data_IF_825214549030
#
_entry.id   IF_825214549030
#
_cell.length_a   1.000
_cell.length_b   1.000
_cell.length_c   1.000
_cell.angle_alpha   90.00
_cell.angle_beta   90.00
_cell.angle_gamma   90.00
#
_symmetry.space_group_name_H-M   'P 1'
#
loop_
_entity.id
_entity.type
_entity.pdbx_description
1 polymer ?
#
# COMPACT_ATOMS: atom_id res chain seq x y z
N UNK A 1 6.23 -4.81 -14.18
CA UNK A 1 6.57 -4.08 -15.16
C UNK A 1 7.30 -4.97 -16.41
N UNK A 2 8.36 -4.71 -16.16
CA UNK A 2 9.35 -5.34 -17.02
C UNK A 2 9.13 -6.48 -17.21
N UNK A 3 9.07 -7.79 -16.27
CA UNK A 3 8.37 -9.14 -17.04
C UNK A 3 7.01 -9.19 -18.15
N UNK A 4 6.61 -8.10 -17.94
CA UNK A 4 5.17 -8.22 -18.91
C UNK A 4 5.19 -7.76 -19.83
N UNK A 5 6.48 -6.74 -20.08
CA UNK A 5 6.84 -5.60 -20.38
C UNK A 5 5.82 -4.55 -21.63
N UNK A 6 5.43 -4.14 -20.55
CA UNK A 6 4.71 -2.78 -20.11
C UNK A 6 6.14 -1.50 -20.27
N UNK A 7 5.72 -0.64 -21.67
CA UNK A 7 6.37 0.11 -21.66
C UNK A 7 6.32 1.54 -20.50
N UNK A 8 7.66 1.95 -19.90
CA UNK A 8 7.92 2.89 -19.03
C UNK A 8 7.33 4.30 -19.81
N UNK A 9 5.98 4.93 -19.07
CA UNK A 9 5.31 6.15 -19.38
C UNK A 9 5.57 7.07 -18.82
N UNK A 10 4.62 8.42 -18.45
CA UNK A 10 4.86 9.04 -17.91
C UNK A 10 3.85 8.62 -17.15
N UNK A 11 3.18 8.43 -17.20
CA UNK A 11 1.91 7.66 -16.16
C UNK A 11 2.34 6.71 -15.46
N UNK A 12 2.78 5.13 -15.96
CA UNK A 12 3.26 4.43 -15.12
C UNK A 12 5.16 5.05 -14.26
N UNK A 13 5.46 6.08 -14.48
CA UNK A 13 6.24 6.49 -13.43
C UNK A 13 5.55 7.23 -12.23
N UNK A 14 4.74 7.97 -13.00
CA UNK A 14 3.60 8.73 -11.75
C UNK A 14 2.94 7.43 -10.83
N UNK A 15 2.71 6.28 -11.15
CA UNK A 15 2.58 4.99 -10.01
C UNK A 15 3.36 4.74 -8.67
N UNK A 16 4.76 4.58 -9.67
CA UNK A 16 5.56 3.64 -8.98
C UNK A 16 6.02 5.11 -8.03
N UNK A 17 5.68 6.52 -8.22
CA UNK A 17 6.04 7.58 -7.31
C UNK A 17 5.09 7.50 -5.80
N UNK A 18 3.83 7.50 -6.25
CA UNK A 18 2.38 7.29 -5.57
C UNK A 18 2.97 6.06 -4.92
N UNK A 19 2.89 4.55 -5.40
CA UNK A 19 2.89 3.32 -4.54
C UNK A 19 4.38 3.56 -3.72
N UNK A 20 5.35 4.14 -4.17
CA UNK A 20 6.49 3.92 -2.96
C UNK A 20 6.17 5.40 -1.33
N UNK A 21 5.23 6.12 -1.96
CA UNK A 21 4.86 7.37 -0.90
C UNK A 21 3.86 6.19 0.26
N UNK A 22 3.00 5.68 -0.40
CA UNK A 22 2.09 5.03 0.43
C UNK A 22 2.66 3.91 1.31
N UNK A 23 3.35 3.01 0.89
CA UNK A 23 4.37 2.15 1.65
C UNK A 23 5.12 2.24 2.47
N UNK A 24 5.51 3.95 2.15
CA UNK A 24 6.24 4.72 2.98
C UNK A 24 5.39 5.09 4.23
N UNK A 25 4.62 5.79 4.18
CA UNK A 25 3.66 5.70 5.04
C UNK A 25 3.13 4.82 5.83
N UNK A 26 2.60 4.06 5.44
CA UNK A 26 2.80 2.68 6.19
C UNK A 26 3.06 2.15 6.96
N UNK A 27 4.77 1.96 6.47
CA UNK A 27 5.86 1.82 7.34
C UNK A 27 6.10 2.18 8.48
N UNK A 28 6.16 3.86 7.93
CA UNK A 28 6.32 4.79 9.02
C UNK A 28 5.08 4.32 10.08
N UNK A 29 3.92 4.30 10.11
CA UNK A 29 2.83 4.38 11.00
C UNK A 29 3.21 3.10 12.13
N UNK A 30 3.45 1.76 11.25
CA UNK A 30 3.87 0.43 11.45
C UNK A 30 4.92 0.88 12.25
N UNK A 31 6.25 1.14 12.05
CA UNK A 31 7.52 1.14 13.43
C UNK A 31 7.16 2.34 14.39
N UNK A 32 6.74 3.14 14.21
CA UNK A 32 6.09 4.36 14.84
C UNK A 32 5.23 3.34 16.42
N UNK A 33 4.11 2.69 15.83
CA UNK A 33 3.57 2.06 16.67
C UNK A 33 4.39 0.96 17.32
N UNK A 34 5.14 0.37 17.01
CA UNK A 34 6.13 -0.91 16.79
C UNK A 34 6.95 -0.50 18.29
N UNK A 35 7.72 0.84 17.86
CA UNK A 35 8.25 1.67 19.10
C UNK A 35 7.99 1.83 19.89
N UNK A 36 6.25 2.58 19.94
CA UNK A 36 5.63 2.82 21.16
C UNK A 36 5.29 1.55 22.19
N UNK A 37 5.19 0.61 21.41
CA UNK A 37 4.36 -0.06 21.80
C UNK A 37 5.23 -1.57 22.64
N UNK A 38 6.93 -2.02 22.00
CA UNK A 38 7.81 -2.05 22.63
C UNK A 38 8.28 -1.83 24.13
N UNK A 39 7.96 -0.24 24.54
CA UNK A 39 8.43 0.49 25.55
C UNK A 39 7.97 -0.45 26.94
N UNK A 40 6.65 -0.94 26.85
CA UNK A 40 5.96 -1.54 28.00
C UNK A 40 6.24 -2.93 27.83
N UNK A 41 6.76 -3.84 27.52
CA UNK A 41 6.83 -5.29 28.22
C UNK A 41 8.74 -5.81 27.15
N UNK A 42 8.90 -4.96 26.27
CA UNK A 42 10.11 -5.41 25.95
C UNK A 42 10.19 -6.65 25.24
N UNK A 43 8.62 -7.23 25.02
CA UNK A 43 9.07 -8.23 23.74
C UNK A 43 8.50 -8.23 22.85
N UNK A 44 9.40 -9.00 22.14
CA UNK A 44 8.79 -8.59 20.65
C UNK A 44 8.03 -9.08 19.86
N UNK A 45 7.41 -10.52 19.70
CA UNK A 45 6.24 -11.10 19.78
C UNK A 45 5.06 -10.70 20.42
N UNK A 46 4.75 -10.57 21.75
CA UNK A 46 4.30 -9.48 22.17
C UNK A 46 3.02 -8.17 21.94
N UNK A 47 4.86 -7.28 21.47
CA UNK A 47 4.61 -6.36 20.50
C UNK A 47 4.08 -5.93 19.03
N UNK A 48 4.48 -7.11 18.56
CA UNK A 48 3.94 -7.65 16.98
C UNK A 48 2.39 -7.56 17.21
N UNK A 49 2.23 -8.60 18.03
CA UNK A 49 0.89 -8.99 18.20
C UNK A 49 -0.20 -8.23 18.39
N UNK A 50 0.30 -7.00 19.36
CA UNK A 50 -0.48 -5.73 19.46
C UNK A 50 -0.60 -4.55 18.57
N UNK A 51 0.38 -4.44 17.82
CA UNK A 51 0.85 -3.75 16.99
C UNK A 51 0.13 -3.98 15.50
N UNK A 52 -0.63 -5.42 15.12
CA UNK A 52 -1.26 -6.21 14.53
C UNK A 52 -2.70 -5.85 14.24
N UNK A 53 -3.22 -6.20 15.89
CA UNK A 53 -4.25 -5.70 16.39
C UNK A 53 -4.96 -4.51 16.67
N UNK A 54 -4.09 -3.52 16.08
CA UNK A 54 -4.31 -2.37 16.00
C UNK A 54 -3.76 -1.13 15.29
N UNK A 55 -3.24 -0.76 14.94
CA UNK A 55 -2.91 0.35 13.52
C UNK A 55 -2.54 -1.22 12.16
N UNK A 56 -2.10 -2.24 12.14
CA UNK A 56 -2.41 -3.45 11.24
C UNK A 56 -3.82 -3.41 10.59
N UNK A 57 -4.70 -3.38 11.68
CA UNK A 57 -6.33 -3.50 10.98
C UNK A 57 -6.51 -2.02 10.46
N UNK A 58 -6.31 -0.96 10.94
CA UNK A 58 -6.60 0.39 9.97
C UNK A 58 -5.74 0.42 8.92
N UNK A 59 -4.09 -0.13 8.74
CA UNK A 59 -3.79 -0.31 7.69
C UNK A 59 -4.64 -0.84 6.47
N UNK A 60 -4.90 -2.05 6.72
CA UNK A 60 -5.62 -3.20 6.32
C UNK A 60 -6.92 -2.65 5.44
N UNK A 61 -7.78 -1.45 6.09
CA UNK A 61 -8.75 -1.10 5.83
C UNK A 61 -8.61 0.13 4.44
N UNK A 62 -7.39 1.05 5.04
CA UNK A 62 -6.69 1.65 4.04
C UNK A 62 -6.86 1.09 3.05
N UNK A 63 -5.77 0.51 2.66
CA UNK A 63 -5.03 -0.18 1.89
C UNK A 63 -6.61 -1.05 0.99
N UNK A 64 -7.35 -2.22 1.62
CA UNK A 64 -8.69 -1.94 1.28
C UNK A 64 -9.67 -1.00 0.35
N UNK A 65 -9.79 -0.02 1.11
CA UNK A 65 -10.45 1.10 0.43
C UNK A 65 -9.84 1.68 -1.31
N UNK A 66 -8.21 1.65 -0.56
CA UNK A 66 -7.40 2.26 -1.91
C UNK A 66 -7.65 1.29 -3.22
N UNK A 67 -7.64 0.55 -2.88
CA UNK A 67 -7.47 -0.54 -3.66
C UNK A 67 -9.42 -0.58 -4.87
N UNK A 68 -10.62 -0.44 -4.14
CA UNK A 68 -11.54 -0.56 -4.39
C UNK A 68 -11.74 1.03 -5.19
N UNK A 69 -11.42 1.79 -4.81
CA UNK A 69 -11.35 3.01 -5.09
C UNK A 69 -10.87 3.45 -6.44
N UNK A 70 -9.50 2.63 -6.77
CA UNK A 70 -8.52 2.90 -7.87
C UNK A 70 -9.32 1.34 -8.99
N UNK A 71 -9.78 0.69 -8.35
CA UNK A 71 -10.23 -0.39 -9.32
C UNK A 71 -11.30 0.27 -10.36
N UNK A 72 -12.25 0.95 -9.80
CA UNK A 72 -13.25 1.67 -10.87
C UNK A 72 -12.42 2.06 -11.81
N UNK A 73 -11.33 2.56 -11.88
CA UNK A 73 -10.71 3.27 -12.86
C UNK A 73 -10.02 2.30 -14.20
N UNK A 74 -10.46 1.05 -14.12
CA UNK A 74 -10.09 -0.22 -14.61
C UNK A 74 -11.31 -0.35 -15.91
N UNK A 75 -12.77 0.04 -15.14
CA UNK A 75 -13.83 0.26 -15.97
C UNK A 75 -13.92 1.27 -17.15
N UNK A 76 -12.81 2.44 -17.25
CA UNK A 76 -12.80 3.27 -18.30
C UNK A 76 -12.65 3.07 -19.49
N UNK A 77 -12.94 3.86 -20.86
CA UNK A 77 -12.47 3.84 -22.00
C UNK A 77 -11.03 3.89 -22.14
N UNK A 78 -10.56 4.90 -21.53
CA UNK A 78 -8.74 5.25 -21.78
C UNK A 78 -7.77 4.54 -21.11
N UNK A 79 -7.16 3.97 -21.99
CA UNK A 79 -5.87 2.93 -21.53
C UNK A 79 -4.60 3.33 -20.72
N UNK A 80 -4.77 4.66 -20.31
CA UNK A 80 -4.13 4.98 -19.18
C UNK A 80 -4.30 4.74 -18.19
N UNK A 81 -5.50 4.81 -17.88
CA UNK A 81 -6.42 4.80 -16.73
C UNK A 81 -6.52 3.88 -16.06
N UNK A 82 -6.98 2.87 -17.05
CA UNK A 82 -6.88 1.20 -16.69
C UNK A 82 -5.63 0.94 -16.41
N UNK A 83 -4.82 1.03 -16.53
CA UNK A 83 -3.21 0.57 -16.41
C UNK A 83 -2.82 1.14 -15.48
N UNK A 84 -3.71 2.46 -14.45
CA UNK A 84 -3.36 3.64 -13.51
C UNK A 84 -4.07 2.78 -12.78
N UNK A 85 -5.26 2.34 -12.33
CA UNK A 85 -6.57 1.48 -11.65
C UNK A 85 -5.82 0.06 -11.67
N UNK A 86 -5.20 -0.71 -12.36
CA UNK A 86 -4.63 -2.29 -11.94
C UNK A 86 -3.34 -2.25 -11.41
N UNK A 87 -2.44 -1.15 -11.88
CA UNK A 87 -1.30 -1.36 -11.27
C UNK A 87 -1.09 -0.49 -9.85
N UNK A 88 -1.94 0.46 -9.46
CA UNK A 88 -1.81 1.12 -8.30
C UNK A 88 -2.54 0.13 -6.98
N UNK A 89 -3.85 -0.35 -8.20
CA UNK A 89 -4.60 -1.64 -6.76
C UNK A 89 -3.43 -2.60 -6.50
N UNK A 90 -2.70 -3.50 -7.75
CA UNK A 90 -2.04 -4.03 -7.35
C UNK A 90 -0.74 -4.20 -6.40
N UNK A 91 -0.35 -2.26 -6.72
CA UNK A 91 0.82 -2.11 -5.87
C UNK A 91 0.33 -2.40 -4.03
N UNK A 92 -0.88 -1.42 -4.50
CA UNK A 92 -1.68 -1.64 -2.48
C UNK A 92 -1.95 -3.28 -1.88
N UNK A 93 -2.26 -3.93 -3.07
CA UNK A 93 -2.66 -5.41 -2.38
C UNK A 93 -1.33 -5.73 -2.21
N UNK A 94 0.09 -5.31 -2.08
CA UNK A 94 1.38 -5.95 -1.75
C UNK A 94 1.87 -4.81 -0.88
N UNK A 95 1.56 -3.39 -0.09
CA UNK A 95 2.01 -3.02 0.40
C UNK A 95 1.20 -3.51 1.70
#
# INVERSE_FOLDING_TARGET
>A
MGLMKIPLDMMTITIAAISVGIAVDDTIHYIHRFRHEFQKDRNYLNTMHRCHGTIGHAMYYTSVTIIIGFSILALSNFIPSIYFGLLTGLAMAIA
#
